data_IF_404832821411
#
_entry.id   IF_404832821411
#
_cell.length_a   1.000
_cell.length_b   1.000
_cell.length_c   1.000
_cell.angle_alpha   90.00
_cell.angle_beta   90.00
_cell.angle_gamma   90.00
#
_symmetry.space_group_name_H-M   'P 1'
#
loop_
_entity.id
_entity.type
_entity.pdbx_description
1 polymer ?
#
# COMPACT_ATOMS: atom_id res chain seq x y z
N UNK A 1 17.99 27.68 3.46
CA UNK A 1 16.87 27.05 3.00
C UNK A 1 17.26 25.50 2.94
N UNK A 2 16.50 24.35 4.03
CA UNK A 2 16.86 23.24 4.46
C UNK A 2 16.54 22.40 3.12
N UNK A 3 17.24 21.60 2.39
CA UNK A 3 16.56 20.78 1.50
C UNK A 3 15.76 20.13 1.79
N UNK A 4 14.50 20.12 1.38
CA UNK A 4 13.59 18.70 1.82
C UNK A 4 14.02 17.38 1.36
N UNK A 5 14.21 16.72 2.08
CA UNK A 5 14.68 15.13 1.56
C UNK A 5 13.81 14.29 1.56
N UNK A 6 13.05 14.15 0.48
CA UNK A 6 11.82 13.31 0.43
C UNK A 6 12.64 12.23 0.18
N UNK A 7 12.15 11.33 0.83
CA UNK A 7 12.06 10.08 0.97
C UNK A 7 11.11 9.19 0.90
N UNK A 8 11.43 8.26 -1.07
CA UNK A 8 10.78 7.22 -1.30
C UNK A 8 10.35 5.68 -0.86
N UNK A 9 9.71 5.55 -0.38
CA UNK A 9 9.89 3.53 -0.58
C UNK A 9 8.78 2.91 -1.13
N UNK A 10 9.19 1.79 -1.13
CA UNK A 10 7.99 0.62 -2.30
C UNK A 10 8.39 -0.27 -1.76
N UNK A 11 6.37 -0.57 -1.75
CA UNK A 11 5.98 -1.66 -1.16
C UNK A 11 5.30 -2.59 -2.15
N UNK A 12 6.18 -3.92 -2.67
CA UNK A 12 6.02 -4.72 -3.76
C UNK A 12 5.19 -6.11 -3.24
N UNK A 13 3.84 -6.39 -3.13
CA UNK A 13 3.04 -7.29 -3.44
C UNK A 13 2.89 -8.24 -4.61
N UNK A 14 3.51 -9.67 -4.40
CA UNK A 14 3.51 -10.48 -5.08
C UNK A 14 2.16 -11.81 -4.86
N UNK A 15 1.10 -11.71 -6.51
CA UNK A 15 0.02 -12.30 -5.76
C UNK A 15 0.14 -13.63 -6.59
N UNK A 16 -1.00 -14.69 -6.45
CA UNK A 16 -0.31 -16.10 -7.15
C UNK A 16 -0.88 -15.87 -8.73
N UNK A 17 -1.96 -14.49 -8.81
CA UNK A 17 -2.55 -14.45 -10.13
C UNK A 17 -3.15 -12.92 -10.40
N UNK A 18 -2.88 -12.37 -11.87
CA UNK A 18 -3.76 -11.35 -12.22
C UNK A 18 -4.90 -10.80 -11.52
N UNK A 19 -5.80 -11.93 -11.09
CA UNK A 19 -7.25 -11.39 -10.97
C UNK A 19 -6.92 -11.14 -9.13
N UNK A 20 -6.29 -11.70 -8.62
CA UNK A 20 -6.10 -11.45 -7.27
C UNK A 20 -5.43 -9.94 -6.84
N UNK A 21 -4.32 -9.82 -7.74
CA UNK A 21 -3.48 -8.45 -7.47
C UNK A 21 -5.09 -7.29 -8.16
N UNK A 22 -5.45 -7.38 -8.95
CA UNK A 22 -6.90 -6.42 -9.01
C UNK A 22 -7.82 -6.66 -8.52
N UNK A 23 -8.42 -7.27 -7.38
CA UNK A 23 -8.99 -7.31 -6.25
C UNK A 23 -8.50 -6.46 -5.59
N UNK A 24 -6.89 -7.12 -4.86
CA UNK A 24 -6.13 -6.24 -3.74
C UNK A 24 -6.07 -4.59 -4.17
N UNK A 25 -5.68 -4.22 -5.21
CA UNK A 25 -5.84 -3.15 -5.90
C UNK A 25 -6.97 -2.11 -5.99
N UNK A 26 -8.27 -2.57 -6.37
CA UNK A 26 -9.40 -1.94 -6.10
C UNK A 26 -9.89 -2.07 -4.48
N UNK A 27 -9.70 -3.14 -3.58
CA UNK A 27 -9.93 -2.54 -2.25
C UNK A 27 -8.87 -1.62 -1.77
N UNK A 28 -7.56 -1.70 -2.13
CA UNK A 28 -6.83 -0.50 -1.93
C UNK A 28 -7.21 0.89 -2.38
N UNK A 29 -7.42 0.28 -3.28
CA UNK A 29 -7.56 1.93 -4.74
C UNK A 29 -9.54 2.81 -3.59
N UNK A 30 -10.16 1.79 -2.78
CA UNK A 30 -11.32 2.14 -2.62
C UNK A 30 -11.52 2.93 -1.00
N UNK A 31 -10.42 2.29 -0.44
CA UNK A 31 -10.32 2.40 1.03
C UNK A 31 -10.44 4.25 1.24
N UNK A 32 -11.09 4.75 1.99
CA UNK A 32 -11.26 6.05 2.35
C UNK A 32 -10.26 6.65 3.49
N UNK A 33 -10.22 5.48 4.43
CA UNK A 33 -9.36 5.43 5.64
C UNK A 33 -8.04 5.80 5.01
N UNK A 34 -7.07 5.22 3.97
CA UNK A 34 -5.64 4.86 3.38
C UNK A 34 -5.40 6.29 2.22
N UNK A 35 -7.20 7.19 2.13
CA UNK A 35 -6.86 8.10 0.63
C UNK A 35 -6.65 9.36 1.76
N UNK A 36 -7.47 9.22 2.41
CA UNK A 36 -7.83 10.80 3.65
C UNK A 36 -6.57 10.87 4.24
N UNK A 37 -5.80 9.66 5.25
CA UNK A 37 -4.14 9.97 5.48
C UNK A 37 -3.04 9.83 5.23
N UNK A 38 -3.28 10.19 3.62
CA UNK A 38 -2.27 10.02 2.52
C UNK A 38 -1.26 9.07 3.39
N UNK A 39 -1.83 7.77 3.55
CA UNK A 39 -0.97 7.11 3.55
C UNK A 39 0.04 6.14 2.21
N UNK A 40 -0.28 6.47 0.97
CA UNK A 40 0.80 6.22 0.09
C UNK A 40 0.36 7.00 -1.31
N UNK A 41 0.95 7.53 -1.61
CA UNK A 41 1.23 8.39 -3.00
C UNK A 41 0.54 7.69 -4.36
N UNK A 42 1.21 6.45 -4.71
CA UNK A 42 0.31 6.06 -5.67
C UNK A 42 0.42 4.36 -5.41
N UNK A 43 -0.62 3.40 -5.92
CA UNK A 43 -0.27 2.12 -6.51
C UNK A 43 -0.79 1.40 -7.81
N UNK A 44 -0.02 0.83 -8.65
CA UNK A 44 -0.07 0.31 -9.48
C UNK A 44 -0.47 -1.19 -9.71
N UNK A 45 -0.71 -1.45 -10.44
CA UNK A 45 -0.56 -2.86 -11.39
C UNK A 45 -0.23 -3.33 -12.37
N UNK A 46 0.92 -4.44 -12.61
CA UNK A 46 2.13 -5.13 -13.26
C UNK A 46 1.48 -6.88 -13.27
N UNK A 47 0.65 -6.93 -13.92
CA UNK A 47 -0.03 -8.56 -14.12
C UNK A 47 -0.05 -8.83 -12.46
N UNK A 48 0.49 -9.80 -12.34
CA UNK A 48 -0.23 -10.64 -10.65
C UNK A 48 0.69 -9.63 -9.62
N UNK A 49 1.50 -8.49 -9.86
CA UNK A 49 2.06 -8.01 -8.81
C UNK A 49 1.39 -5.94 -8.70
N UNK A 50 2.00 -5.99 -7.52
CA UNK A 50 0.76 -4.15 -6.92
C UNK A 50 2.40 -3.86 -6.57
N UNK A 51 2.66 -2.46 -6.87
CA UNK A 51 3.53 -1.69 -6.21
C UNK A 51 2.44 -0.58 -5.60
N UNK A 52 3.05 -0.31 -4.36
CA UNK A 52 2.67 0.97 -3.54
C UNK A 52 3.61 2.18 -3.18
N UNK A 53 3.64 2.68 -3.89
CA UNK A 53 4.89 4.16 -3.29
C UNK A 53 4.28 4.84 -1.97
N UNK A 54 5.16 5.22 -1.19
CA UNK A 54 4.97 5.68 -0.08
C UNK A 54 6.04 6.65 -0.85
N UNK A 55 5.90 8.19 0.35
CA UNK A 55 6.47 9.34 0.42
C UNK A 55 6.41 10.30 1.52
N UNK A 56 7.46 10.31 2.26
CA UNK A 56 7.53 11.49 3.15
C UNK A 56 8.85 12.19 3.03
N UNK A 57 8.99 13.45 4.09
CA UNK A 57 9.56 14.40 4.48
C UNK A 57 10.58 13.41 5.96
N UNK A 58 10.23 12.79 6.10
CA UNK A 58 10.31 11.80 7.52
C UNK A 58 10.52 10.35 7.59
N UNK A 59 12.21 9.32 8.14
CA UNK A 59 11.57 8.16 7.86
C UNK A 59 10.63 7.67 9.07
N UNK A 60 10.35 8.72 10.07
CA UNK A 60 9.20 8.05 11.25
C UNK A 60 8.05 8.15 10.74
N UNK A 61 7.41 9.27 9.65
CA UNK A 61 6.49 9.39 8.79
C UNK A 61 6.07 7.99 7.74
N UNK A 62 7.04 8.05 7.48
CA UNK A 62 7.20 6.92 6.40
C UNK A 62 7.06 5.55 6.96
N UNK A 63 7.41 5.11 8.33
CA UNK A 63 7.47 3.99 8.86
C UNK A 63 6.34 3.94 9.41
N UNK A 64 5.44 5.13 9.71
CA UNK A 64 3.69 5.52 9.96
C UNK A 64 3.10 4.78 9.07
N UNK A 65 3.48 5.57 7.64
CA UNK A 65 2.70 4.42 6.60
C UNK A 65 3.12 3.38 5.76
N UNK A 66 3.90 3.03 6.14
CA UNK A 66 4.26 1.37 5.68
C UNK A 66 3.87 0.44 6.99
N UNK A 67 3.58 0.82 8.04
CA UNK A 67 3.17 0.22 9.43
C UNK A 67 1.64 0.10 8.93
N UNK A 68 0.19 1.05 8.66
CA UNK A 68 -0.84 1.24 8.42
C UNK A 68 -0.97 0.31 7.05
N UNK A 69 -0.13 0.54 5.83
CA UNK A 69 -0.54 -0.43 4.92
C UNK A 69 -0.15 -1.89 5.46
N UNK A 70 1.03 -2.33 6.02
CA UNK A 70 1.17 -3.89 6.22
C UNK A 70 -0.30 -4.60 7.28
N UNK A 71 -0.90 -3.31 7.93
CA UNK A 71 -1.99 -3.29 8.98
C UNK A 71 -3.21 -4.04 7.80
N UNK A 72 -3.63 -3.18 7.06
CA UNK A 72 -4.54 -2.98 6.19
C UNK A 72 -4.20 -4.52 5.54
N UNK A 73 -3.19 -4.64 4.89
CA UNK A 73 -2.88 -5.79 4.09
C UNK A 73 -3.21 -7.16 4.89
N UNK A 74 -2.71 -7.13 6.15
CA UNK A 74 -2.81 -8.21 7.06
C UNK A 74 -4.13 -8.66 6.95
N UNK A 75 -4.96 -7.38 7.43
CA UNK A 75 -6.69 -7.57 7.91
C UNK A 75 -7.21 -8.19 6.21
N UNK A 76 -6.39 -7.51 5.08
CA UNK A 76 -7.58 -8.07 3.66
C UNK A 76 -7.27 -9.75 3.65
N UNK A 77 -5.78 -9.78 4.00
CA UNK A 77 -5.28 -11.55 3.80
C UNK A 77 -6.18 -12.03 4.60
N UNK A 78 -6.20 -11.79 6.18
CA UNK A 78 -7.15 -12.62 6.91
C UNK A 78 -8.38 -12.70 6.70
N UNK A 79 -8.75 -11.99 6.12
CA UNK A 79 -10.30 -11.39 5.94
C UNK A 79 -10.83 -12.93 4.56
N UNK A 80 -9.63 -12.58 3.68
CA UNK A 80 -10.16 -13.62 2.16
C UNK A 80 -9.58 -14.90 2.82
N UNK A 81 -8.82 -15.43 3.42
CA UNK A 81 -8.86 -16.41 4.41
C UNK A 81 -10.05 -17.34 4.68
N UNK A 82 -10.48 -16.26 5.32
CA UNK A 82 -11.84 -16.81 6.03
C UNK A 82 -12.65 -16.83 5.47
N UNK A 83 -13.03 -16.39 4.17
CA UNK A 83 -14.03 -16.80 2.95
C UNK A 83 -13.81 -17.88 1.58
N UNK A 84 -12.62 -18.48 1.91
CA UNK A 84 -12.19 -19.36 0.99
C UNK A 84 -12.14 -20.54 1.25
#
# INVERSE_FOLDING_TARGET
MGEYNIVTHIIEIYCSTEKYSNILYKCLSSDESLKQNQMFKHANIYGNKIKIELQSNTYEDLRYKAKNIYDYLHFFFKTVEAFA
#
